data_IF_843477312522
#
_entry.id   IF_843477312522
#
_cell.length_a   1.000
_cell.length_b   1.000
_cell.length_c   1.000
_cell.angle_alpha   90.00
_cell.angle_beta   90.00
_cell.angle_gamma   90.00
#
_symmetry.space_group_name_H-M   'P 1'
#
loop_
_entity.id
_entity.type
_entity.pdbx_description
1 polymer ?
#
# COMPACT_ATOMS: atom_id res chain seq x y z
N UNK A 1 2.21 -6.88 21.37
CA UNK A 1 1.40 -6.26 20.40
C UNK A 1 1.79 -6.55 19.25
N UNK A 2 1.13 -6.72 17.84
CA UNK A 2 2.15 -7.08 17.13
C UNK A 2 1.87 -5.86 16.00
N UNK A 3 2.79 -6.51 15.26
CA UNK A 3 3.29 -5.34 13.85
C UNK A 3 2.85 -4.29 13.74
N UNK A 4 1.56 -4.84 13.34
CA UNK A 4 0.95 -4.29 12.17
C UNK A 4 0.12 -2.90 13.18
N UNK A 5 -0.37 -3.25 14.41
CA UNK A 5 -0.74 -2.52 15.31
C UNK A 5 0.18 -1.21 15.78
N UNK A 6 1.11 -1.39 15.82
CA UNK A 6 2.32 -0.78 15.79
C UNK A 6 2.42 0.03 14.99
N UNK A 7 3.06 -0.43 13.43
CA UNK A 7 2.93 0.18 12.56
C UNK A 7 1.57 0.96 12.13
N UNK A 8 0.47 0.75 12.41
CA UNK A 8 -0.98 1.57 12.24
C UNK A 8 -1.02 2.99 12.91
N UNK A 9 -0.15 2.73 14.43
CA UNK A 9 -0.38 3.59 15.16
C UNK A 9 0.93 4.60 15.04
N UNK A 10 1.95 4.33 14.87
CA UNK A 10 3.56 4.99 13.61
C UNK A 10 2.61 5.88 12.78
N UNK A 11 1.80 5.07 11.78
CA UNK A 11 1.32 5.68 10.44
C UNK A 11 0.25 6.74 10.91
N UNK A 12 -0.11 6.64 12.11
CA UNK A 12 -1.41 7.77 12.22
C UNK A 12 -0.80 8.73 13.18
N UNK A 13 0.64 8.56 13.85
CA UNK A 13 1.36 9.35 14.20
C UNK A 13 2.23 10.41 13.66
N UNK A 14 2.84 9.92 12.59
CA UNK A 14 3.68 10.56 11.64
C UNK A 14 2.97 11.42 10.46
N UNK A 15 1.55 11.00 10.50
CA UNK A 15 0.92 11.75 9.25
C UNK A 15 -0.33 12.44 10.31
N UNK A 16 -0.17 13.19 11.62
CA UNK A 16 -0.84 13.95 12.26
C UNK A 16 -1.19 15.20 11.51
N UNK A 17 -2.01 15.60 10.47
CA UNK A 17 -2.28 17.04 10.04
C UNK A 17 -3.27 17.54 10.54
N UNK A 18 -3.47 19.03 11.22
CA UNK A 18 -4.65 19.36 11.73
C UNK A 18 -5.44 19.40 10.62
N UNK A 19 -6.85 19.01 10.90
CA UNK A 19 -8.21 19.09 10.16
C UNK A 19 -8.07 20.53 9.32
N UNK A 20 -8.59 20.42 8.23
CA UNK A 20 -8.20 21.27 6.88
C UNK A 20 -8.18 22.52 6.94
N UNK A 21 -7.71 23.59 7.72
CA UNK A 21 -7.45 25.25 8.12
C UNK A 21 -7.64 25.61 6.73
N UNK A 22 -7.64 25.16 5.41
CA UNK A 22 -7.13 26.15 4.29
C UNK A 22 -7.84 25.69 2.59
N UNK A 23 -8.99 25.55 3.10
CA UNK A 23 -10.22 25.34 1.34
C UNK A 23 -11.37 25.70 2.22
N UNK A 24 -11.53 27.01 2.26
CA UNK A 24 -13.70 27.40 2.47
C UNK A 24 -14.58 27.13 2.03
N UNK A 25 -15.18 26.75 1.98
CA UNK A 25 -16.65 26.08 2.28
C UNK A 25 -16.64 23.99 2.31
N UNK A 26 -15.63 23.51 3.12
CA UNK A 26 -15.96 22.16 3.25
C UNK A 26 -16.67 21.48 4.30
N UNK A 27 -17.92 20.96 4.38
CA UNK A 27 -18.80 20.59 5.39
C UNK A 27 -17.77 20.28 6.41
N UNK A 28 -17.95 20.15 7.89
CA UNK A 28 -17.39 19.23 8.77
C UNK A 28 -17.91 17.56 8.17
N UNK A 29 -16.77 16.86 8.54
CA UNK A 29 -16.62 15.66 7.80
C UNK A 29 -16.39 15.45 6.65
N UNK A 30 -16.16 16.46 5.39
CA UNK A 30 -15.65 16.51 4.14
C UNK A 30 -14.19 15.65 4.41
N UNK A 31 -13.63 14.28 4.36
CA UNK A 31 -12.46 14.04 4.49
C UNK A 31 -11.53 14.93 3.55
N UNK A 32 -10.24 15.31 4.64
CA UNK A 32 -8.87 15.85 4.15
C UNK A 32 -8.58 14.70 3.34
N UNK A 33 -7.86 14.66 2.35
CA UNK A 33 -7.09 13.65 1.79
C UNK A 33 -6.20 12.83 2.31
N UNK A 34 -5.67 13.42 3.26
CA UNK A 34 -4.70 12.90 4.81
C UNK A 34 -5.70 11.42 5.84
N UNK A 35 -6.98 11.65 5.85
CA UNK A 35 -7.40 10.79 6.24
C UNK A 35 -7.92 9.35 5.51
N UNK A 36 -7.89 10.13 4.26
CA UNK A 36 -8.55 8.68 3.08
C UNK A 36 -7.21 7.50 2.86
N UNK A 37 -5.69 8.23 2.68
CA UNK A 37 -4.82 7.51 2.66
C UNK A 37 -4.59 6.05 4.40
N UNK A 38 -4.34 6.72 5.25
CA UNK A 38 -4.98 6.20 6.60
C UNK A 38 -5.78 5.09 6.32
N UNK A 39 -7.04 5.07 6.16
CA UNK A 39 -8.05 4.34 6.09
C UNK A 39 -7.82 3.58 5.14
N UNK A 40 -7.59 3.75 4.16
CA UNK A 40 -7.32 2.76 2.68
C UNK A 40 -5.98 1.84 3.39
N UNK A 41 -5.03 2.45 3.61
CA UNK A 41 -4.02 1.34 4.79
C UNK A 41 -4.58 0.48 5.65
N UNK A 42 -5.70 1.10 6.63
CA UNK A 42 -5.78 0.34 7.89
C UNK A 42 -6.69 -0.69 6.90
N UNK A 43 -7.64 -0.97 6.25
CA UNK A 43 -8.68 -1.37 5.53
C UNK A 43 -7.81 -2.54 4.96
N UNK A 44 -6.71 -2.53 3.97
CA UNK A 44 -6.11 -2.99 2.98
C UNK A 44 -4.97 -3.93 4.14
N UNK A 45 -4.62 -3.29 4.96
CA UNK A 45 -3.37 -4.09 6.11
C UNK A 45 -4.23 -5.30 6.79
N UNK A 46 -5.62 -4.65 7.41
CA UNK A 46 -6.79 -5.46 7.98
C UNK A 46 -6.91 -6.98 7.23
N UNK A 47 -6.99 -6.93 5.53
CA UNK A 47 -7.47 -7.91 4.78
C UNK A 47 -6.46 -8.62 4.50
N UNK A 48 -5.19 -8.01 4.20
CA UNK A 48 -3.96 -9.04 4.22
C UNK A 48 -3.87 -9.83 5.41
N UNK A 49 -3.77 -9.48 6.57
CA UNK A 49 -3.47 -9.86 7.98
C UNK A 49 -4.93 -11.04 8.42
N UNK A 50 -6.40 -11.01 7.77
CA UNK A 50 -7.35 -11.95 7.50
C UNK A 50 -6.88 -12.86 6.46
N UNK A 51 -6.14 -12.69 5.49
CA UNK A 51 -5.82 -13.62 4.47
C UNK A 51 -4.69 -14.49 4.63
N UNK A 52 -3.74 -13.79 4.94
CA UNK A 52 -2.45 -14.59 5.40
C UNK A 52 -1.67 -14.25 6.79
N UNK A 53 -2.39 -13.96 7.64
CA UNK A 53 -1.87 -14.19 9.27
C UNK A 53 -0.54 -13.39 9.24
N UNK A 54 -0.56 -12.92 10.83
CA UNK A 54 0.27 -12.38 11.37
C UNK A 54 1.59 -12.06 11.30
N UNK A 55 2.06 -13.38 11.30
CA UNK A 55 3.38 -14.19 10.91
C UNK A 55 4.07 -13.82 9.84
N UNK A 56 2.98 -13.62 8.28
CA UNK A 56 3.55 -13.62 7.32
C UNK A 56 4.15 -12.77 6.49
N UNK A 57 3.64 -11.81 7.28
CA UNK A 57 4.31 -10.16 6.69
C UNK A 57 4.79 -9.09 7.96
N UNK A 58 6.01 -8.80 7.53
CA UNK A 58 6.38 -7.52 8.39
C UNK A 58 5.85 -6.22 8.13
N UNK A 59 4.97 -5.33 8.65
CA UNK A 59 4.85 -4.17 8.62
C UNK A 59 5.62 -3.59 9.30
N UNK A 60 5.63 -2.04 8.04
CA UNK A 60 6.36 -0.61 8.48
C UNK A 60 5.13 0.39 7.91
N UNK A 61 6.06 1.66 7.79
CA UNK A 61 5.13 2.55 7.14
C UNK A 61 6.10 3.38 6.15
N UNK A 62 5.83 3.94 5.32
CA UNK A 62 6.18 5.13 4.43
C UNK A 62 5.52 6.50 3.99
N UNK A 63 6.91 6.80 3.76
CA UNK A 63 5.98 8.51 3.50
C UNK A 63 6.89 9.18 2.39
N UNK A 64 6.27 9.47 1.43
CA UNK A 64 7.32 9.98 0.00
C UNK A 64 7.10 12.12 -0.15
N UNK A 65 6.33 12.18 1.14
CA UNK A 65 5.69 13.50 1.47
C UNK A 65 4.49 14.28 0.47
N UNK A 66 4.36 13.13 -0.38
CA UNK A 66 2.45 13.56 -0.70
C UNK A 66 1.48 11.49 -0.77
N UNK A 67 2.33 10.91 -0.71
CA UNK A 67 1.54 9.75 -0.09
C UNK A 67 2.51 9.27 0.66
N UNK A 68 1.34 8.14 1.70
CA UNK A 68 2.02 7.55 2.73
C UNK A 68 1.03 6.67 3.48
N UNK A 69 1.52 5.77 3.64
CA UNK A 69 0.62 4.00 3.97
C UNK A 69 2.12 3.14 4.72
N UNK A 70 1.17 1.59 4.31
CA UNK A 70 1.98 0.92 5.49
C UNK A 70 2.92 0.39 4.18
N UNK A 71 3.64 -0.18 4.63
CA UNK A 71 4.82 -1.50 3.90
C UNK A 71 4.48 -2.20 4.58
N UNK A 72 4.96 -3.76 3.60
CA UNK A 72 4.55 -4.63 3.72
C UNK A 72 5.73 -5.72 3.48
N UNK A 73 6.70 -6.48 4.20
CA UNK A 73 7.75 -6.87 3.54
C UNK A 73 8.03 -8.20 3.82
N UNK A 74 8.56 -9.07 2.94
CA UNK A 74 8.24 -10.81 3.13
C UNK A 74 9.95 -10.58 2.57
N UNK A 75 10.56 -11.85 2.57
CA UNK A 75 11.57 -12.34 2.76
C UNK A 75 11.95 -11.78 0.96
N UNK A 76 13.17 -11.03 0.80
CA UNK A 76 13.40 -10.26 -0.75
C UNK A 76 12.44 -9.02 -1.00
N UNK A 77 11.44 -9.15 -0.56
CA UNK A 77 10.64 -7.76 -1.42
C UNK A 77 9.78 -7.01 -0.42
N UNK A 78 9.56 -6.05 -0.73
CA UNK A 78 8.66 -4.65 0.12
C UNK A 78 8.06 -4.18 -0.91
N UNK A 79 6.25 -4.14 -0.31
CA UNK A 79 5.49 -4.04 -0.82
C UNK A 79 4.99 -2.68 -0.19
N UNK A 80 4.26 -1.52 -0.94
CA UNK A 80 3.06 -0.47 -0.17
C UNK A 80 2.13 -0.56 -1.03
N UNK A 81 1.28 0.46 -0.37
CA UNK A 81 -0.37 0.58 -0.47
C UNK A 81 -0.77 2.29 -0.60
N UNK A 82 -1.41 2.59 -1.08
CA UNK A 82 -1.40 3.90 -1.02
C UNK A 82 -2.24 4.41 -1.61
N UNK A 83 -2.75 5.90 -1.74
CA UNK A 83 -3.75 6.54 -2.72
C UNK A 83 -3.13 7.59 -3.07
N UNK A 84 -3.19 7.91 -4.76
CA UNK A 84 -2.31 8.33 -5.68
C UNK A 84 -2.54 9.35 -5.83
N UNK A 85 -1.86 10.58 -4.83
CA UNK A 85 -2.62 11.95 -5.01
C UNK A 85 -2.96 12.60 -6.54
N UNK A 86 -2.45 12.35 -7.19
CA UNK A 86 -3.02 12.69 -8.95
C UNK A 86 -4.69 12.09 -9.21
N UNK A 87 -4.76 10.76 -8.96
CA UNK A 87 -6.10 10.07 -8.82
C UNK A 87 -6.41 9.50 -7.92
N UNK A 88 -7.73 9.19 -7.81
CA UNK A 88 -8.76 8.17 -6.82
C UNK A 88 -8.66 7.08 -7.04
N UNK A 89 -7.30 6.60 -7.15
CA UNK A 89 -6.42 5.39 -7.31
C UNK A 89 -5.96 4.88 -5.93
N UNK A 90 -6.31 3.77 -5.70
CA UNK A 90 -5.83 2.84 -4.81
C UNK A 90 -4.06 2.06 -5.79
N UNK A 91 -2.81 2.66 -5.60
CA UNK A 91 -2.04 1.74 -6.27
C UNK A 91 -1.41 0.60 -5.03
N UNK A 92 -0.91 -0.19 -5.68
CA UNK A 92 0.07 -1.37 -5.47
C UNK A 92 1.06 -1.61 -5.92
N UNK A 93 2.22 -0.88 -5.20
CA UNK A 93 3.78 -0.83 -5.44
C UNK A 93 4.52 -1.84 -4.40
N UNK A 94 5.99 -1.88 -5.44
CA UNK A 94 6.93 -3.50 -4.59
C UNK A 94 7.92 -3.34 -5.25
N UNK A 95 8.71 -3.53 -4.92
CA UNK A 95 10.09 -3.97 -5.28
C UNK A 95 11.37 -4.91 -4.69
N UNK A 96 12.24 -5.52 -5.49
CA UNK A 96 13.21 -6.10 -4.15
C UNK A 96 13.91 -5.22 -3.16
N UNK A 97 14.06 -6.40 -2.08
CA UNK A 97 14.29 -5.44 -0.59
C UNK A 97 15.66 -4.46 -1.05
N UNK A 98 16.44 -4.95 -1.45
CA UNK A 98 17.92 -4.10 -2.23
C UNK A 98 17.62 -2.72 -2.65
N UNK A 99 16.30 -2.65 -3.64
CA UNK A 99 15.79 -1.38 -4.32
C UNK A 99 14.99 -0.06 -4.12
N UNK A 100 14.68 -0.68 -2.35
CA UNK A 100 14.04 0.37 -1.67
C UNK A 100 14.41 1.30 -1.59
N UNK A 101 13.67 3.09 -2.09
CA UNK A 101 14.33 3.75 -1.88
C UNK A 101 13.58 4.30 -0.58
N UNK A 102 14.67 5.90 -0.39
CA UNK A 102 14.40 6.51 1.37
C UNK A 102 13.25 6.33 1.25
N UNK A 103 12.74 7.08 0.60
CA UNK A 103 10.79 7.67 0.43
C UNK A 103 9.79 6.55 -0.11
N UNK A 104 10.17 4.65 0.35
CA UNK A 104 9.40 3.78 -0.12
C UNK A 104 9.87 2.83 -1.32
N UNK A 105 8.88 1.81 -1.06
CA UNK A 105 9.48 0.50 -2.08
C UNK A 105 8.68 0.75 -3.58
N UNK A 106 9.37 1.54 -4.13
CA UNK A 106 8.96 1.95 -5.63
C UNK A 106 9.96 1.79 -6.73
N UNK A 107 9.18 0.75 -7.31
CA UNK A 107 10.38 0.04 -8.11
C UNK A 107 10.29 0.42 -9.54
N UNK A 108 9.19 1.32 -10.07
CA UNK A 108 8.53 1.49 -11.19
C UNK A 108 9.79 2.99 -11.86
N UNK A 109 9.69 3.30 -12.79
CA UNK A 109 10.37 4.49 -13.91
C UNK A 109 9.25 5.61 -13.98
N UNK A 110 8.03 5.18 -13.87
CA UNK A 110 7.42 6.50 -13.34
C UNK A 110 6.13 6.07 -12.48
N UNK A 111 5.41 7.61 -12.14
CA UNK A 111 4.16 7.75 -11.02
C UNK A 111 2.89 6.55 -11.70
N UNK A 112 3.56 6.59 -12.78
CA UNK A 112 1.95 4.99 -13.37
C UNK A 112 2.66 3.76 -13.21
N UNK A 113 3.65 3.32 -12.96
CA UNK A 113 4.43 2.50 -13.43
C UNK A 113 4.16 1.42 -11.81
N UNK A 114 3.10 0.89 -11.80
CA UNK A 114 2.78 0.40 -10.53
C UNK A 114 2.47 -0.86 -10.69
N UNK A 115 2.00 -2.32 -9.57
CA UNK A 115 2.33 -3.31 -9.69
C UNK A 115 0.46 -3.51 -9.99
N UNK A 116 -0.02 -3.16 -9.37
CA UNK A 116 -1.75 -3.00 -9.89
C UNK A 116 -2.35 -1.51 -9.58
N UNK A 117 -3.57 -1.39 -9.99
CA UNK A 117 -4.18 0.05 -9.33
C UNK A 117 -5.90 -0.35 -9.14
N UNK A 118 -6.79 0.14 -8.50
CA UNK A 118 -7.78 -0.10 -8.05
C UNK A 118 -8.60 1.31 -7.99
N UNK A 119 -10.03 2.04 -7.97
CA UNK A 119 -10.87 2.87 -7.67
C UNK A 119 -10.47 3.01 -5.79
N UNK A 120 -10.80 4.05 -5.50
CA UNK A 120 -10.38 4.46 -4.25
C UNK A 120 -11.51 3.67 -3.07
N UNK A 121 -12.29 3.09 -3.59
CA UNK A 121 -13.37 2.31 -3.05
C UNK A 121 -13.51 0.64 -2.83
N UNK A 122 -12.66 0.50 -3.79
CA UNK A 122 -12.30 -0.83 -4.27
C UNK A 122 -11.37 -1.62 -3.48
N UNK A 123 -10.94 -1.47 -2.20
CA UNK A 123 -9.98 -1.73 -1.43
C UNK A 123 -9.48 -3.27 -1.60
N UNK A 124 -10.87 -3.80 -1.46
CA UNK A 124 -10.92 -5.35 -1.43
C UNK A 124 -10.22 -5.90 -2.54
N UNK A 125 -10.17 -4.79 -4.07
CA UNK A 125 -9.11 -5.56 -5.20
C UNK A 125 -7.54 -5.05 -5.02
N UNK A 126 -7.70 -3.88 -4.31
CA UNK A 126 -5.70 -3.60 -3.97
C UNK A 126 -5.66 -4.66 -3.00
N UNK A 127 -6.31 -5.18 -1.76
CA UNK A 127 -5.55 -6.09 -1.36
C UNK A 127 -5.28 -7.50 -1.91
N UNK A 128 -6.51 -7.46 -2.75
CA UNK A 128 -6.57 -8.59 -3.20
C UNK A 128 -4.64 -9.13 -4.57
N UNK A 129 -4.97 -8.07 -4.70
CA UNK A 129 -3.66 -8.17 -5.68
C UNK A 129 -2.42 -7.61 -5.17
N UNK A 130 -2.29 -6.68 -4.04
CA UNK A 130 -1.57 -6.92 -2.97
C UNK A 130 -1.00 -8.72 -2.13
N UNK A 131 -1.74 -9.27 -1.87
CA UNK A 131 -1.95 -10.40 -1.44
C UNK A 131 -1.25 -11.64 -2.71
N UNK A 132 -1.68 -11.07 -4.13
CA UNK A 132 -1.22 -12.16 -5.01
C UNK A 132 0.33 -11.54 -5.38
N UNK A 133 0.54 -10.40 -5.08
CA UNK A 133 1.81 -10.20 -5.31
C UNK A 133 3.06 -10.99 -4.16
N UNK A 134 2.01 -10.79 -2.88
CA UNK A 134 3.10 -11.18 -1.90
C UNK A 134 3.28 -12.53 -2.18
N UNK A 135 1.98 -13.43 -1.82
CA UNK A 135 2.31 -14.89 -2.44
C UNK A 135 3.37 -15.40 -3.46
N UNK A 136 3.81 -14.39 -4.51
CA UNK A 136 3.87 -14.75 -5.60
C UNK A 136 5.95 -15.06 -5.11
N UNK A 137 5.95 -13.79 -5.34
CA UNK A 137 7.56 -13.46 -4.79
C UNK A 137 7.93 -14.01 -3.35
N UNK A 138 7.05 -14.58 -2.11
CA UNK A 138 7.40 -15.50 -1.09
C UNK A 138 7.72 -16.79 -1.55
N UNK A 139 6.95 -17.50 -2.67
CA UNK A 139 7.63 -18.92 -3.74
C UNK A 139 8.54 -18.13 -4.66
N UNK A 140 8.65 -17.01 -5.06
CA UNK A 140 9.67 -16.63 -6.08
C UNK A 140 10.90 -15.52 -5.54
N UNK A 141 11.84 -15.38 -4.76
CA UNK A 141 12.51 -14.25 -3.99
C UNK A 141 13.17 -13.48 -5.14
N UNK A 142 13.66 -13.97 -6.03
CA UNK A 142 14.03 -13.74 -6.87
C UNK A 142 13.56 -13.34 -8.25
N UNK A 143 12.05 -12.94 -8.12
CA UNK A 143 11.17 -12.29 -8.91
C UNK A 143 12.05 -11.34 -10.01
N UNK A 144 11.89 -10.79 -10.66
CA UNK A 144 11.80 -9.65 -11.16
C UNK A 144 10.15 -8.76 -10.88
N UNK A 145 10.30 -7.31 -11.42
CA UNK A 145 9.13 -6.30 -10.71
C UNK A 145 7.86 -6.95 -12.15
N UNK A 146 8.24 -7.13 -13.27
CA UNK A 146 7.47 -7.62 -13.52
C UNK A 146 6.92 -8.64 -14.70
N UNK A 147 7.57 -9.81 -13.52
CA UNK A 147 7.07 -11.29 -13.25
C UNK A 147 6.07 -11.16 -11.73
N UNK A 148 6.10 -10.14 -10.94
CA UNK A 148 5.31 -9.50 -10.28
C UNK A 148 4.01 -9.36 -10.32
N UNK A 149 4.11 -8.07 -11.69
CA UNK A 149 3.05 -7.67 -12.07
C UNK A 149 2.32 -8.70 -13.07
N UNK A 150 3.01 -9.52 -13.78
CA UNK A 150 2.04 -10.27 -14.80
C UNK A 150 1.54 -11.58 -13.71
N UNK A 151 1.91 -12.21 -12.44
CA UNK A 151 1.33 -12.93 -11.67
C UNK A 151 0.31 -12.27 -11.23
N UNK A 152 -0.19 -10.86 -11.09
CA UNK A 152 -0.99 -10.17 -10.33
C UNK A 152 -1.87 -10.26 -11.49
N UNK A 153 -1.56 -10.14 -12.62
CA UNK A 153 -2.60 -9.26 -13.75
C UNK A 153 -3.59 -10.76 -13.88
N UNK A 154 -2.26 -11.72 -14.27
CA UNK A 154 -3.39 -13.13 -14.44
C UNK A 154 -4.44 -13.73 -13.47
N UNK A 155 -3.89 -13.50 -12.32
CA UNK A 155 -4.94 -14.14 -11.16
C UNK A 155 -5.96 -12.97 -10.97
N UNK A 156 -5.88 -11.79 -11.65
CA UNK A 156 -6.90 -10.96 -11.43
C UNK A 156 -7.98 -10.78 -12.62
N UNK A 157 -7.89 -11.53 -13.66
CA UNK A 157 -8.08 -12.01 -14.79
C UNK A 157 -8.76 -13.46 -14.93
N UNK A 158 -8.49 -14.51 -13.80
CA UNK A 158 -9.03 -15.59 -13.42
C UNK A 158 -10.23 -15.69 -12.52
N UNK A 159 -10.18 -14.48 -12.28
CA UNK A 159 -11.82 -13.96 -11.26
C UNK A 159 -12.72 -13.53 -12.01
#
# INVERSE_FOLDING_TARGET
>A
MSAYVDALAKLRADNTVEPCAAEVGCAPGCCTGDDVQVTISRIVGALVLDALGPEWVDFGTFDNCREYGLTFSVPGWQFCVYEHRNSDNICVQGCPADQVQPYGPYGGGGKWDVLARAQYDCRGAAAAALIDGLRFVNNNPGATREQVRRAIEERQAAR
#
